data_IF_116406220331
#
_entry.id   IF_116406220331
#
_cell.length_a   1.000
_cell.length_b   1.000
_cell.length_c   1.000
_cell.angle_alpha   90.00
_cell.angle_beta   90.00
_cell.angle_gamma   90.00
#
_symmetry.space_group_name_H-M   'P 1'
#
loop_
_entity.id
_entity.type
_entity.pdbx_description
1 polymer ?
#
# COMPACT_ATOMS: atom_id res chain seq x y z
N UNK A 1 32.39 -0.02 42.74
CA UNK A 1 32.65 -0.61 41.61
C UNK A 1 32.28 0.62 40.47
N UNK A 2 33.48 1.48 40.46
CA UNK A 2 33.62 2.98 39.24
C UNK A 2 33.72 2.30 37.89
N UNK A 3 32.51 1.28 37.39
CA UNK A 3 32.45 1.51 35.55
C UNK A 3 33.00 2.36 34.67
N UNK A 4 33.85 2.59 34.13
CA UNK A 4 34.13 3.87 33.41
C UNK A 4 32.38 3.71 32.27
N UNK A 5 31.65 5.39 32.70
CA UNK A 5 30.34 5.15 32.23
C UNK A 5 30.97 5.50 30.50
N UNK A 6 31.56 4.85 29.75
CA UNK A 6 31.81 5.05 28.70
C UNK A 6 30.98 3.69 27.59
N UNK A 7 30.19 4.05 26.46
CA UNK A 7 29.91 3.46 25.43
C UNK A 7 30.76 2.89 24.97
N UNK A 8 31.04 1.75 24.87
CA UNK A 8 31.80 0.90 23.83
C UNK A 8 31.63 0.30 22.49
N UNK A 9 32.00 0.87 21.49
CA UNK A 9 31.80 0.88 20.21
C UNK A 9 32.10 -0.64 19.67
N UNK A 10 32.85 -1.24 20.66
CA UNK A 10 33.52 -2.24 20.11
C UNK A 10 32.91 -3.63 20.81
N UNK A 11 32.23 -3.01 21.74
CA UNK A 11 30.92 -3.98 22.66
C UNK A 11 30.12 -3.95 21.74
N UNK A 12 29.58 -2.50 21.39
CA UNK A 12 28.11 -2.65 20.22
C UNK A 12 28.30 -3.92 18.97
N UNK A 13 29.87 -3.53 18.81
CA UNK A 13 30.15 -4.41 17.21
C UNK A 13 30.19 -5.79 17.58
N UNK A 14 30.95 -6.29 18.76
CA UNK A 14 30.56 -7.80 19.00
C UNK A 14 28.70 -8.41 18.96
N UNK A 15 28.32 -7.54 19.41
CA UNK A 15 27.05 -7.45 19.77
C UNK A 15 26.07 -8.10 18.52
N UNK A 16 26.18 -6.70 17.60
CA UNK A 16 25.66 -6.36 16.39
C UNK A 16 26.28 -7.75 15.77
N UNK A 17 27.54 -8.22 15.52
CA UNK A 17 27.97 -9.53 14.54
C UNK A 17 27.22 -10.79 14.96
N UNK A 18 27.32 -11.22 16.43
CA UNK A 18 26.41 -11.86 17.18
C UNK A 18 25.38 -12.27 16.94
N UNK A 19 24.49 -11.23 16.80
CA UNK A 19 22.90 -11.56 16.49
C UNK A 19 22.93 -11.32 14.43
N UNK A 20 23.84 -10.65 13.70
CA UNK A 20 23.96 -10.86 12.41
C UNK A 20 24.03 -12.68 12.04
N UNK A 21 25.13 -13.17 12.62
CA UNK A 21 25.23 -14.53 12.82
C UNK A 21 24.10 -15.81 12.81
N UNK A 22 23.40 -14.93 14.01
CA UNK A 22 22.15 -16.14 14.40
C UNK A 22 21.59 -16.05 13.06
N UNK A 23 21.15 -14.60 12.67
CA UNK A 23 20.04 -14.30 11.64
C UNK A 23 19.90 -15.40 10.50
N UNK A 24 21.42 -15.32 10.11
CA UNK A 24 22.23 -15.79 8.70
C UNK A 24 22.62 -17.21 9.37
N UNK A 25 22.41 -18.04 10.36
CA UNK A 25 22.71 -19.48 10.40
C UNK A 25 21.56 -19.68 10.92
N UNK A 26 20.55 -19.61 11.54
CA UNK A 26 19.49 -19.96 11.10
C UNK A 26 18.28 -19.99 9.66
N UNK A 27 18.41 -21.18 9.23
CA UNK A 27 17.49 -21.33 7.77
C UNK A 27 16.12 -21.10 8.12
N UNK A 28 15.06 -20.70 9.33
CA UNK A 28 14.10 -20.58 9.55
C UNK A 28 13.74 -19.24 9.36
N UNK A 29 14.50 -18.28 10.19
CA UNK A 29 15.14 -17.26 10.49
C UNK A 29 15.01 -16.33 8.91
N UNK A 30 16.14 -16.93 8.38
CA UNK A 30 16.10 -16.48 6.80
C UNK A 30 15.09 -16.75 6.00
N UNK A 31 14.36 -17.21 6.44
CA UNK A 31 13.29 -17.94 4.89
C UNK A 31 12.07 -16.94 5.67
N UNK A 32 11.84 -16.88 6.75
CA UNK A 32 11.13 -16.09 7.18
C UNK A 32 11.13 -14.23 6.97
N UNK A 33 12.58 -13.75 6.92
CA UNK A 33 13.18 -12.17 6.59
C UNK A 33 12.49 -12.27 5.26
N UNK A 34 13.14 -12.95 4.03
CA UNK A 34 13.37 -12.95 2.89
C UNK A 34 12.34 -13.36 2.36
N UNK A 35 11.75 -14.88 2.34
CA UNK A 35 10.57 -15.16 1.45
C UNK A 35 9.32 -14.43 1.60
N UNK A 36 8.64 -14.31 3.01
CA UNK A 36 7.38 -13.62 2.53
C UNK A 36 7.40 -12.21 2.24
N UNK A 37 8.27 -11.34 2.35
CA UNK A 37 8.54 -10.07 1.92
C UNK A 37 8.63 -10.03 0.27
N UNK A 38 9.59 -11.06 -0.26
CA UNK A 38 9.48 -11.16 -1.56
C UNK A 38 8.05 -11.74 -2.75
N UNK A 39 7.49 -12.74 -1.51
CA UNK A 39 6.41 -13.21 -2.06
C UNK A 39 4.88 -12.09 -1.68
N UNK A 40 5.34 -11.37 -0.70
CA UNK A 40 3.80 -10.35 -0.61
C UNK A 40 4.21 -9.22 -1.52
N UNK A 41 5.44 -8.70 -1.88
CA UNK A 41 5.57 -7.54 -3.16
C UNK A 41 5.13 -8.45 -4.53
N UNK A 42 4.98 -9.43 -4.87
CA UNK A 42 4.60 -10.12 -6.04
C UNK A 42 3.37 -10.29 -6.36
N UNK A 43 2.64 -10.62 -4.84
CA UNK A 43 1.12 -10.60 -4.39
C UNK A 43 0.48 -9.20 -4.45
N UNK A 44 1.12 -8.66 -4.17
CA UNK A 44 0.42 -7.07 -3.84
C UNK A 44 0.96 -6.47 -5.31
N UNK A 45 1.84 -6.44 -5.66
CA UNK A 45 2.42 -5.92 -7.26
C UNK A 45 1.67 -5.89 -8.15
N UNK A 46 0.93 -7.33 -8.41
CA UNK A 46 -0.31 -7.81 -8.99
C UNK A 46 -1.34 -8.11 -8.81
N UNK A 47 -1.71 -8.07 -7.72
CA UNK A 47 -3.06 -8.37 -7.09
C UNK A 47 -3.83 -6.86 -6.83
N UNK A 48 -3.01 -6.40 -7.05
CA UNK A 48 -3.23 -4.38 -6.20
C UNK A 48 -4.11 -3.89 -7.50
N UNK A 49 -4.05 -4.42 -9.25
CA UNK A 49 -4.48 -3.84 -9.86
C UNK A 49 -5.66 -3.55 -9.78
N UNK A 50 -6.28 -2.37 -9.75
CA UNK A 50 -7.63 -1.77 -9.76
C UNK A 50 -7.82 -1.82 -11.38
N UNK A 51 -7.66 -1.97 -12.09
CA UNK A 51 -7.77 -2.11 -13.72
C UNK A 51 -8.43 -3.02 -13.66
N UNK A 52 -9.71 -2.89 -14.54
CA UNK A 52 -10.58 -3.99 -14.63
C UNK A 52 -10.54 -3.99 -16.18
N UNK A 53 -9.68 -5.17 -16.29
CA UNK A 53 -9.02 -6.07 -18.05
C UNK A 53 -10.10 -6.90 -17.79
N UNK A 54 -11.03 -6.88 -19.32
CA UNK A 54 -12.26 -7.90 -19.34
C UNK A 54 -12.93 -7.66 -18.40
N UNK A 55 -13.72 -6.85 -18.34
CA UNK A 55 -14.79 -6.81 -16.97
C UNK A 55 -15.87 -7.62 -17.97
N UNK A 56 -16.62 -8.41 -17.33
CA UNK A 56 -17.59 -9.16 -18.33
C UNK A 56 -19.09 -8.24 -18.31
N UNK A 57 -19.19 -7.66 -19.58
CA UNK A 57 -20.22 -6.43 -19.74
C UNK A 57 -21.11 -7.40 -20.79
N UNK A 58 -22.46 -7.42 -20.36
CA UNK A 58 -23.66 -7.52 -21.14
C UNK A 58 -24.43 -6.36 -21.87
N UNK A 59 -24.33 -6.80 -23.09
CA UNK A 59 -25.63 -5.60 -24.15
C UNK A 59 -27.04 -5.98 -24.38
N UNK A 60 -27.69 -5.12 -23.54
CA UNK A 60 -28.99 -5.50 -23.95
C UNK A 60 -29.90 -4.43 -25.26
N UNK A 61 -29.89 -4.63 -26.32
CA UNK A 61 -29.83 -3.68 -27.33
C UNK A 61 -31.55 -4.23 -27.74
N UNK A 62 -32.06 -2.89 -27.34
CA UNK A 62 -33.77 -3.26 -27.92
C UNK A 62 -33.57 -2.12 -29.50
N UNK A 63 -32.96 -1.18 -29.52
CA UNK A 63 -32.70 -0.03 -30.35
C UNK A 63 -32.58 -1.25 -31.75
N UNK A 64 -32.61 -0.62 -32.82
CA UNK A 64 -32.48 -0.86 -34.48
C UNK A 64 -31.64 0.06 -35.13
N UNK A 65 -31.17 1.25 -34.60
CA UNK A 65 -30.86 2.62 -35.14
C UNK A 65 -29.10 2.19 -35.07
N UNK A 66 -28.34 3.07 -35.80
CA UNK A 66 -26.78 2.69 -36.37
C UNK A 66 -26.21 3.48 -34.68
N UNK A 67 -26.74 4.51 -33.82
CA UNK A 67 -26.31 4.72 -33.43
C UNK A 67 -25.73 3.86 -32.41
N UNK A 68 -26.81 3.28 -31.72
CA UNK A 68 -26.44 2.60 -30.69
C UNK A 68 -25.20 1.11 -31.30
N UNK A 69 -25.43 0.94 -31.97
CA UNK A 69 -24.72 0.02 -32.62
C UNK A 69 -23.05 0.51 -32.89
N UNK A 70 -22.95 1.94 -33.03
CA UNK A 70 -21.42 2.47 -33.07
C UNK A 70 -21.36 2.88 -31.92
N UNK A 71 -22.26 3.14 -30.11
CA UNK A 71 -21.90 3.01 -29.34
C UNK A 71 -21.39 1.60 -28.61
N UNK A 72 -21.62 0.51 -29.31
CA UNK A 72 -21.66 -1.17 -28.53
C UNK A 72 -20.46 -1.16 -29.16
N UNK A 73 -19.72 -0.99 -30.71
CA UNK A 73 -18.86 -1.08 -30.97
C UNK A 73 -17.66 -0.58 -30.38
N UNK A 74 -17.82 0.80 -29.53
CA UNK A 74 -16.77 1.20 -28.83
C UNK A 74 -16.64 0.30 -27.54
N UNK A 75 -17.52 0.13 -27.13
CA UNK A 75 -17.22 -1.32 -25.87
C UNK A 75 -16.78 -1.99 -25.86
N UNK A 76 -17.72 -2.76 -27.16
CA UNK A 76 -16.31 -3.95 -27.85
C UNK A 76 -15.14 -4.03 -28.31
N UNK A 77 -14.65 -2.70 -28.19
CA UNK A 77 -13.49 -2.25 -28.56
C UNK A 77 -12.54 -1.83 -27.91
N UNK A 78 -13.22 -1.51 -26.60
CA UNK A 78 -12.24 -1.22 -25.38
C UNK A 78 -11.82 -2.31 -24.73
N UNK A 79 -10.50 -2.12 -23.99
CA UNK A 79 -9.84 -3.27 -23.12
C UNK A 79 -10.02 -3.35 -21.76
N UNK A 80 -11.23 -2.76 -21.81
CA UNK A 80 -11.61 -2.36 -20.24
C UNK A 80 -12.91 -3.49 -20.22
N UNK A 81 -13.93 -3.96 -21.50
CA UNK A 81 -14.67 -4.90 -21.22
C UNK A 81 -14.61 -5.99 -21.93
N UNK A 82 -14.83 -7.55 -21.48
CA UNK A 82 -15.23 -8.50 -22.14
C UNK A 82 -16.80 -8.74 -22.57
N UNK A 83 -17.31 -8.61 -23.96
CA UNK A 83 -18.72 -8.78 -24.48
C UNK A 83 -18.92 -10.39 -24.01
N UNK A 84 -19.87 -10.82 -23.07
CA UNK A 84 -20.21 -11.74 -22.55
C UNK A 84 -21.50 -12.10 -23.14
N UNK A 85 -22.50 -11.69 -23.45
CA UNK A 85 -23.75 -11.93 -24.26
C UNK A 85 -24.50 -10.50 -25.08
N UNK A 86 -25.27 -10.57 -25.92
CA UNK A 86 -25.62 -9.73 -26.41
C UNK A 86 -27.47 -10.10 -25.99
N UNK A 87 -28.20 -9.17 -25.50
CA UNK A 87 -29.65 -9.62 -25.46
C UNK A 87 -30.53 -8.94 -25.84
N UNK A 88 -31.62 -9.23 -26.09
CA UNK A 88 -32.81 -9.06 -26.38
C UNK A 88 -34.30 -9.33 -25.68
N UNK A 89 -33.77 -9.82 -24.46
CA UNK A 89 -34.83 -9.53 -23.46
C UNK A 89 -34.31 -9.47 -22.22
N UNK A 90 -35.52 -8.06 -21.45
CA UNK A 90 -34.97 -8.35 -20.08
C UNK A 90 -35.10 -9.23 -18.81
N UNK A 91 -35.45 -10.31 -19.16
CA UNK A 91 -35.77 -11.13 -17.91
C UNK A 91 -34.37 -11.63 -17.83
N UNK A 92 -33.48 -11.77 -19.04
CA UNK A 92 -32.24 -12.67 -18.66
C UNK A 92 -31.20 -11.74 -17.82
N UNK A 93 -31.66 -10.43 -17.97
CA UNK A 93 -30.34 -9.21 -17.35
C UNK A 93 -30.28 -10.01 -15.87
N UNK A 94 -31.54 -9.92 -15.21
CA UNK A 94 -31.16 -10.45 -13.52
C UNK A 94 -30.77 -12.10 -13.53
N UNK A 95 -30.65 -12.87 -14.25
CA UNK A 95 -30.03 -14.19 -14.33
C UNK A 95 -28.45 -14.18 -14.55
N UNK A 96 -28.05 -12.90 -15.60
CA UNK A 96 -27.13 -12.96 -16.06
C UNK A 96 -26.13 -12.43 -15.00
N UNK A 97 -26.46 -11.12 -13.99
CA UNK A 97 -26.11 -10.51 -12.64
C UNK A 97 -26.09 -11.13 -11.25
N UNK A 98 -27.10 -12.12 -11.68
CA UNK A 98 -27.37 -13.08 -10.16
C UNK A 98 -26.42 -14.49 -10.05
N UNK A 99 -26.22 -14.95 -11.72
CA UNK A 99 -24.79 -15.80 -12.18
C UNK A 99 -23.46 -15.01 -11.50
N UNK A 100 -23.75 -13.97 -11.47
CA UNK A 100 -21.77 -13.70 -11.63
C UNK A 100 -21.50 -13.33 -13.36
N UNK A 101 -22.05 -13.65 -13.87
CA UNK A 101 -21.57 -14.51 -15.53
C UNK A 101 -21.52 -12.45 -16.47
N UNK A 102 -22.05 -11.82 -15.83
CA UNK A 102 -21.94 -10.03 -15.97
C UNK A 102 -21.61 -8.86 -14.94
N UNK A 103 -20.87 -8.45 -14.94
CA UNK A 103 -20.62 -7.23 -13.77
C UNK A 103 -21.20 -5.91 -14.20
N UNK A 104 -21.81 -5.66 -15.90
CA UNK A 104 -22.10 -4.67 -16.16
C UNK A 104 -23.27 -5.30 -16.82
N UNK A 105 -24.29 -4.15 -17.32
CA UNK A 105 -25.46 -4.55 -18.14
C UNK A 105 -26.04 -3.12 -18.69
N UNK A 106 -25.60 -3.14 -19.94
CA UNK A 106 -25.83 -1.80 -20.94
C UNK A 106 -27.22 -1.95 -21.81
N UNK A 107 -28.37 -1.36 -20.80
CA UNK A 107 -29.32 -1.14 -22.12
C UNK A 107 -30.18 0.04 -22.82
N UNK A 108 -30.05 -0.18 -24.20
CA UNK A 108 -30.52 0.44 -25.18
C UNK A 108 -31.94 0.59 -25.03
N UNK A 109 -33.27 1.68 -25.02
CA UNK A 109 -34.24 1.67 -25.28
C UNK A 109 -34.56 1.25 -26.85
N UNK A 110 -35.39 1.16 -26.81
CA UNK A 110 -36.17 0.57 -28.39
C UNK A 110 -36.20 1.69 -29.32
N UNK A 111 -36.12 3.09 -28.71
CA UNK A 111 -35.95 4.62 -29.39
C UNK A 111 -34.86 5.50 -29.36
N UNK A 112 -33.37 4.64 -28.52
CA UNK A 112 -32.48 5.40 -28.92
C UNK A 112 -32.10 6.38 -29.26
N UNK A 113 -31.60 5.71 -30.73
CA UNK A 113 -31.37 6.41 -32.16
C UNK A 113 -32.33 7.21 -32.39
N UNK A 114 -33.98 7.06 -31.94
CA UNK A 114 -34.71 7.80 -33.21
C UNK A 114 -34.88 9.13 -31.54
N UNK A 115 -34.91 9.18 -30.90
CA UNK A 115 -35.16 10.03 -29.66
C UNK A 115 -33.35 10.99 -29.67
N UNK A 116 -32.51 10.38 -29.99
CA UNK A 116 -31.72 10.97 -30.52
C UNK A 116 -31.39 11.99 -31.37
N UNK A 117 -31.35 12.06 -32.25
CA UNK A 117 -31.81 11.87 -33.60
C UNK A 117 -32.94 12.99 -33.55
N UNK A 118 -34.09 13.57 -32.98
CA UNK A 118 -35.09 14.30 -32.92
C UNK A 118 -35.41 15.79 -31.69
N UNK A 119 -34.73 14.43 -30.16
CA UNK A 119 -35.12 15.49 -29.79
C UNK A 119 -33.19 15.74 -29.10
N UNK A 120 -32.47 15.71 -29.57
CA UNK A 120 -31.06 15.77 -29.15
C UNK A 120 -30.61 15.15 -28.00
N UNK A 121 -31.31 14.32 -27.46
CA UNK A 121 -30.72 13.83 -26.09
C UNK A 121 -31.73 12.25 -25.74
N UNK A 122 -30.81 11.54 -25.24
CA UNK A 122 -31.29 10.42 -25.08
C UNK A 122 -30.72 9.66 -23.87
N UNK A 123 -31.58 8.67 -23.39
CA UNK A 123 -30.79 7.93 -21.93
C UNK A 123 -30.62 6.94 -22.48
N UNK A 124 -29.42 6.43 -21.87
CA UNK A 124 -28.74 4.70 -21.46
C UNK A 124 -28.86 4.21 -20.45
N UNK A 125 -29.54 3.28 -20.20
CA UNK A 125 -28.88 2.75 -18.62
C UNK A 125 -27.94 1.68 -18.45
N UNK A 126 -27.19 1.73 -17.44
CA UNK A 126 -26.18 1.09 -16.90
C UNK A 126 -26.36 0.37 -15.85
N UNK A 127 -26.50 -0.87 -15.50
CA UNK A 127 -27.05 -1.82 -14.29
C UNK A 127 -25.91 -2.32 -13.80
N UNK A 128 -25.22 -2.51 -13.09
CA UNK A 128 -24.52 -2.41 -12.62
C UNK A 128 -24.05 -3.76 -10.98
N UNK A 129 -23.65 -4.73 -11.03
CA UNK A 129 -23.38 -5.63 -9.98
C UNK A 129 -22.68 -5.11 -8.64
N UNK A 130 -23.67 -4.68 -8.09
CA UNK A 130 -23.11 -3.75 -6.60
C UNK A 130 -22.67 -4.54 -5.47
N UNK A 131 -22.26 -5.92 -5.50
CA UNK A 131 -22.04 -6.74 -4.47
C UNK A 131 -20.62 -6.46 -4.03
N UNK A 132 -19.40 -5.98 -5.53
CA UNK A 132 -18.11 -5.65 -5.17
C UNK A 132 -17.91 -4.07 -5.38
N UNK A 133 -18.43 -3.01 -4.48
CA UNK A 133 -18.76 -1.46 -4.61
C UNK A 133 -17.67 -0.74 -5.16
N UNK A 134 -16.39 -1.47 -5.12
CA UNK A 134 -15.18 -0.83 -5.80
C UNK A 134 -15.42 -1.38 -7.94
N UNK A 135 -15.44 -2.44 -7.86
CA UNK A 135 -15.30 -2.89 -9.00
C UNK A 135 -16.56 -2.19 -10.05
N UNK A 136 -17.47 -1.96 -9.23
CA UNK A 136 -18.58 -1.36 -9.80
C UNK A 136 -18.72 -0.21 -10.15
N UNK A 137 -18.21 0.72 -9.47
CA UNK A 137 -17.58 2.33 -9.70
C UNK A 137 -16.40 2.30 -10.34
N UNK A 138 -15.74 1.67 -11.04
CA UNK A 138 -14.87 1.05 -11.62
C UNK A 138 -15.44 1.23 -13.47
N UNK A 139 -15.98 0.14 -13.73
CA UNK A 139 -16.82 -0.39 -14.17
C UNK A 139 -18.18 0.85 -15.10
N UNK A 140 -18.51 1.44 -14.28
CA UNK A 140 -19.82 2.10 -14.21
C UNK A 140 -18.88 3.57 -14.99
N UNK A 141 -17.75 4.17 -14.46
CA UNK A 141 -16.93 5.13 -14.85
C UNK A 141 -16.12 5.11 -16.45
N UNK A 142 -15.99 3.53 -16.50
CA UNK A 142 -15.37 3.23 -17.71
C UNK A 142 -16.45 3.17 -18.80
N UNK A 143 -17.93 2.64 -18.07
CA UNK A 143 -18.48 2.70 -19.15
C UNK A 143 -18.84 4.20 -19.60
N UNK A 144 -18.99 4.90 -18.57
CA UNK A 144 -18.88 6.73 -18.82
C UNK A 144 -17.87 7.34 -19.73
N UNK A 145 -16.82 7.11 -19.11
CA UNK A 145 -15.80 7.51 -20.13
C UNK A 145 -15.80 7.19 -21.76
N UNK A 146 -16.57 5.86 -22.20
CA UNK A 146 -16.64 5.22 -23.71
C UNK A 146 -17.84 6.49 -23.91
N UNK A 147 -19.14 6.96 -23.08
CA UNK A 147 -20.27 7.62 -23.24
C UNK A 147 -19.79 9.16 -23.90
N UNK A 148 -19.02 9.46 -22.99
CA UNK A 148 -18.44 10.75 -22.87
C UNK A 148 -17.59 11.33 -24.21
N UNK A 149 -16.84 10.14 -24.55
CA UNK A 149 -16.19 10.00 -26.02
C UNK A 149 -16.91 10.09 -27.33
N UNK A 150 -17.82 9.43 -27.47
CA UNK A 150 -19.06 9.43 -27.88
C UNK A 150 -19.80 10.75 -27.98
N UNK A 151 -20.12 11.61 -27.46
CA UNK A 151 -20.86 12.24 -26.87
C UNK A 151 -20.13 13.74 -27.13
N UNK A 152 -18.48 13.56 -27.49
CA UNK A 152 -17.76 14.61 -27.98
C UNK A 152 -17.79 14.64 -29.55
N UNK A 153 -17.30 13.52 -30.26
CA UNK A 153 -17.62 13.38 -31.26
C UNK A 153 -18.77 13.62 -32.05
N UNK A 154 -19.95 12.92 -31.60
CA UNK A 154 -21.46 13.38 -32.00
C UNK A 154 -21.22 15.16 -31.92
N UNK A 155 -21.43 15.73 -31.02
CA UNK A 155 -21.53 17.12 -31.18
C UNK A 155 -20.19 17.80 -32.11
N UNK A 156 -19.14 17.01 -32.24
CA UNK A 156 -18.79 17.75 -33.42
C UNK A 156 -19.01 17.58 -34.76
N UNK A 157 -19.52 16.25 -35.05
CA UNK A 157 -20.03 15.47 -36.35
C UNK A 157 -21.20 16.39 -36.96
N UNK A 158 -21.91 16.64 -35.73
CA UNK A 158 -23.57 17.81 -35.74
C UNK A 158 -23.28 18.69 -35.64
N UNK A 159 -22.56 19.29 -35.53
CA UNK A 159 -21.90 21.35 -34.87
C UNK A 159 -23.06 21.62 -34.02
N UNK A 160 -22.97 20.83 -32.75
CA UNK A 160 -23.73 21.28 -31.94
C UNK A 160 -23.45 22.74 -31.22
N UNK A 161 -24.17 23.06 -30.32
CA UNK A 161 -23.12 24.08 -29.38
C UNK A 161 -22.43 23.39 -28.45
N UNK A 162 -20.99 23.56 -28.36
CA UNK A 162 -20.03 22.40 -27.21
C UNK A 162 -20.79 23.58 -25.97
N UNK A 163 -20.80 22.55 -24.66
CA UNK A 163 -21.07 23.30 -23.61
C UNK A 163 -20.29 24.22 -23.37
N UNK A 164 -20.88 25.78 -22.69
CA UNK A 164 -20.02 26.69 -22.65
C UNK A 164 -18.54 26.38 -21.77
N UNK A 165 -18.41 25.35 -21.36
CA UNK A 165 -17.13 24.73 -20.40
C UNK A 165 -17.28 23.08 -20.82
N UNK A 166 -15.89 23.64 -21.58
CA UNK A 166 -15.25 21.75 -21.66
C UNK A 166 -14.61 21.66 -20.29
N UNK A 167 -14.61 20.41 -19.96
CA UNK A 167 -14.02 19.61 -18.96
C UNK A 167 -12.99 18.89 -19.82
N UNK A 168 -11.54 19.20 -19.36
CA UNK A 168 -9.96 18.69 -19.86
C UNK A 168 -9.64 18.21 -18.57
N UNK A 169 -9.75 17.09 -18.42
CA UNK A 169 -9.10 16.23 -17.33
C UNK A 169 -7.86 16.15 -17.39
N UNK A 170 -6.75 16.67 -16.35
CA UNK A 170 -5.51 16.43 -16.57
C UNK A 170 -4.76 15.84 -15.62
N UNK A 171 -4.44 15.13 -15.38
CA UNK A 171 -3.82 13.72 -14.42
C UNK A 171 -2.41 14.30 -14.16
N UNK A 172 -1.51 14.86 -12.95
CA UNK A 172 -1.13 15.12 -12.71
C UNK A 172 -0.07 13.55 -11.84
N UNK A 173 1.08 14.19 -11.94
CA UNK A 173 1.86 12.88 -11.62
C UNK A 173 1.60 11.46 -11.86
N UNK A 174 0.59 11.12 -12.52
CA UNK A 174 0.09 9.58 -12.74
C UNK A 174 -0.77 9.79 -13.87
N UNK A 175 0.14 10.19 -15.42
CA UNK A 175 -1.17 10.55 -16.64
C UNK A 175 -2.01 9.59 -16.72
N UNK A 176 -1.74 8.53 -16.30
CA UNK A 176 -2.64 6.99 -17.09
C UNK A 176 -3.08 6.48 -15.76
N UNK A 177 -3.12 7.40 -14.86
CA UNK A 177 -3.73 6.99 -13.11
C UNK A 177 -3.45 5.20 -13.26
N UNK A 178 -2.38 4.97 -13.32
CA UNK A 178 -1.80 2.97 -13.29
C UNK A 178 -1.99 2.99 -11.36
N UNK A 179 -2.54 2.35 -11.28
CA UNK A 179 -2.53 1.44 -10.00
C UNK A 179 -1.16 1.25 -9.39
N UNK A 180 -0.13 0.67 -10.02
CA UNK A 180 0.98 -0.05 -9.69
C UNK A 180 1.56 1.56 -8.80
N UNK A 181 1.53 2.38 -9.38
CA UNK A 181 2.21 3.31 -9.08
C UNK A 181 2.16 4.49 -7.78
N UNK A 182 0.74 3.77 -7.38
CA UNK A 182 0.18 3.91 -5.84
C UNK A 182 0.49 3.09 -5.19
N UNK A 183 0.41 2.14 -5.05
CA UNK A 183 0.33 0.49 -4.16
C UNK A 183 2.03 0.02 -4.35
N UNK A 184 2.73 0.02 -5.30
CA UNK A 184 3.76 -0.63 -5.05
C UNK A 184 4.62 0.56 -4.16
N UNK A 185 5.25 1.94 -4.26
CA UNK A 185 5.71 2.79 -3.17
C UNK A 185 4.96 2.43 -1.88
N UNK A 186 3.90 2.18 -1.31
CA UNK A 186 3.58 1.99 -0.76
C UNK A 186 3.81 0.25 0.10
N UNK A 187 3.42 -0.31 -0.79
CA UNK A 187 4.41 -1.93 -0.24
C UNK A 187 5.40 -1.72 0.16
N UNK A 188 6.64 -1.05 -0.22
CA UNK A 188 7.42 -0.81 0.13
C UNK A 188 7.85 -0.04 1.73
N UNK A 189 6.73 0.74 1.68
CA UNK A 189 6.84 0.62 3.69
C UNK A 189 6.06 -0.22 4.50
N UNK A 190 5.27 -0.68 3.84
CA UNK A 190 4.71 -1.99 4.43
C UNK A 190 5.50 -3.02 4.18
N UNK A 191 6.34 -3.06 3.37
CA UNK A 191 7.68 -4.67 3.53
C UNK A 191 8.64 -4.02 4.91
N UNK A 192 9.21 -2.27 4.46
CA UNK A 192 9.92 -1.96 5.46
C UNK A 192 9.55 -2.26 7.41
N UNK A 193 8.62 -2.01 7.37
CA UNK A 193 7.93 -2.24 8.36
C UNK A 193 7.84 -3.40 9.11
N UNK A 194 7.33 -4.33 8.71
CA UNK A 194 7.02 -5.96 8.88
C UNK A 194 8.31 -6.40 9.10
N UNK A 195 9.26 -6.33 8.06
CA UNK A 195 11.10 -6.81 8.55
C UNK A 195 11.34 -5.94 9.99
N UNK A 196 11.47 -4.74 10.24
CA UNK A 196 11.87 -3.93 10.78
C UNK A 196 11.31 -4.51 12.37
N UNK A 197 10.27 -4.89 12.62
CA UNK A 197 9.22 -4.97 13.38
C UNK A 197 9.31 -6.04 14.21
N UNK A 198 9.40 -7.29 12.90
CA UNK A 198 9.75 -8.78 13.34
C UNK A 198 10.70 -9.28 14.13
N UNK A 199 12.22 -8.84 12.99
CA UNK A 199 13.30 -9.24 13.36
C UNK A 199 13.44 -8.33 14.79
N UNK A 200 13.42 -7.41 15.18
CA UNK A 200 13.63 -6.47 16.66
C UNK A 200 12.51 -7.08 17.52
N UNK A 201 11.29 -7.54 17.23
CA UNK A 201 9.80 -8.30 18.42
C UNK A 201 10.71 -9.16 18.92
N UNK A 202 11.27 -10.18 17.81
CA UNK A 202 11.94 -11.45 17.96
C UNK A 202 12.85 -11.48 19.08
N UNK A 203 14.20 -10.53 18.60
CA UNK A 203 15.43 -10.02 18.93
C UNK A 203 15.44 -10.55 20.54
N UNK A 204 14.65 -9.77 21.41
CA UNK A 204 15.08 -10.16 23.05
C UNK A 204 14.42 -11.27 23.55
N UNK A 205 12.94 -11.31 22.65
CA UNK A 205 12.00 -12.76 23.22
C UNK A 205 12.72 -13.95 23.13
N UNK A 206 13.40 -14.20 22.00
CA UNK A 206 14.27 -15.21 21.41
C UNK A 206 15.53 -15.66 23.18
N UNK A 207 15.56 -14.83 22.72
CA UNK A 207 16.63 -15.34 24.26
C UNK A 207 16.37 -15.56 25.43
N UNK A 208 15.11 -15.19 25.91
CA UNK A 208 14.44 -15.49 27.03
C UNK A 208 13.76 -16.76 27.23
N UNK A 209 13.38 -17.03 25.56
CA UNK A 209 12.70 -18.41 25.92
C UNK A 209 14.29 -19.50 26.05
N UNK A 210 15.35 -19.04 25.38
CA UNK A 210 16.49 -20.18 24.68
C UNK A 210 17.14 -20.15 26.12
N UNK A 211 16.40 -19.37 27.30
CA UNK A 211 17.74 -19.08 29.00
C UNK A 211 18.63 -18.55 29.18
N UNK A 212 19.28 -17.96 27.62
CA UNK A 212 20.29 -17.37 27.29
C UNK A 212 19.89 -16.15 27.88
N UNK A 213 19.43 -14.67 28.11
CA UNK A 213 19.24 -14.07 28.50
C UNK A 213 20.50 -13.31 29.55
N UNK A 214 19.64 -14.09 30.59
CA UNK A 214 20.59 -14.32 32.32
C UNK A 214 22.25 -14.18 31.72
N UNK A 215 22.44 -14.94 31.03
CA UNK A 215 24.10 -14.71 30.62
C UNK A 215 24.16 -13.64 29.93
N UNK A 216 23.52 -12.83 29.22
CA UNK A 216 23.78 -11.52 28.56
C UNK A 216 23.63 -10.36 29.52
N UNK A 217 22.81 -10.42 30.91
CA UNK A 217 23.16 -9.86 31.80
C UNK A 217 24.15 -9.67 32.81
N UNK A 218 24.91 -10.84 32.41
CA UNK A 218 26.31 -10.68 33.72
C UNK A 218 27.62 -10.29 32.65
N UNK A 219 27.03 -9.95 31.34
CA UNK A 219 28.15 -9.17 30.75
C UNK A 219 28.37 -8.22 31.15
N UNK A 220 29.89 -7.25 30.53
CA UNK A 220 30.15 -5.84 30.93
C UNK A 220 29.39 -4.95 30.03
N UNK A 221 28.34 -5.45 29.45
CA UNK A 221 27.79 -4.30 28.76
C UNK A 221 26.77 -3.34 29.11
N UNK A 222 26.52 -1.86 28.80
CA UNK A 222 25.34 -1.13 29.13
C UNK A 222 23.91 -1.65 29.09
N UNK A 223 22.56 -1.57 29.27
CA UNK A 223 21.64 -1.61 28.56
C UNK A 223 21.33 -1.11 27.24
N UNK A 224 21.67 0.11 27.40
CA UNK A 224 21.81 1.01 25.76
C UNK A 224 22.74 0.08 24.94
N UNK A 225 23.99 -0.67 25.37
CA UNK A 225 24.93 -1.02 24.13
C UNK A 225 24.05 -2.45 23.70
N UNK A 226 23.48 -3.11 24.53
CA UNK A 226 22.76 -4.15 24.27
C UNK A 226 21.64 -3.88 23.11
N UNK A 227 20.48 -2.79 24.05
CA UNK A 227 19.45 -2.76 22.39
C UNK A 227 19.97 -1.80 21.63
N UNK A 228 21.36 -1.26 21.41
CA UNK A 228 21.55 -0.69 20.24
C UNK A 228 22.11 -1.74 19.31
N UNK A 229 23.03 -2.49 20.14
CA UNK A 229 23.41 -3.64 19.19
C UNK A 229 22.57 -5.07 18.52
N UNK A 230 21.67 -4.81 19.42
CA UNK A 230 20.46 -5.96 19.05
C UNK A 230 19.21 -5.24 17.75
N UNK A 231 19.46 -3.72 17.97
CA UNK A 231 19.04 -3.23 16.66
C UNK A 231 19.79 -2.72 15.54
N UNK A 232 20.74 -2.71 15.56
CA UNK A 232 21.73 -2.51 14.32
C UNK A 232 21.45 -3.63 13.42
N UNK A 233 21.44 -5.32 13.83
CA UNK A 233 21.18 -5.86 12.83
C UNK A 233 19.98 -5.73 11.89
N UNK A 234 19.00 -5.58 12.29
CA UNK A 234 17.36 -4.97 12.31
C UNK A 234 17.58 -4.17 11.19
N UNK A 235 18.30 -3.03 11.23
CA UNK A 235 18.17 -1.64 10.73
C UNK A 235 18.90 -2.37 9.31
N UNK A 236 20.15 -2.87 9.53
CA UNK A 236 21.12 -3.55 8.05
C UNK A 236 19.73 -4.19 7.24
N UNK A 237 19.48 -5.06 7.95
CA UNK A 237 18.86 -6.23 6.72
C UNK A 237 17.33 -5.41 6.22
N UNK A 238 16.84 -4.77 6.96
CA UNK A 238 15.64 -3.98 6.76
C UNK A 238 15.70 -3.14 5.78
N UNK A 239 17.10 -2.31 5.35
CA UNK A 239 17.69 -0.99 4.59
C UNK A 239 17.82 -2.23 3.55
N UNK A 240 18.72 -2.73 3.60
CA UNK A 240 19.45 -3.43 2.55
C UNK A 240 17.92 -4.40 1.55
N UNK A 241 17.10 -4.74 2.24
CA UNK A 241 15.68 -5.47 1.80
C UNK A 241 14.93 -4.52 1.14
N UNK A 242 14.82 -2.94 1.56
CA UNK A 242 14.21 -2.07 1.44
C UNK A 242 15.21 -1.57 -0.03
N UNK A 243 15.94 -1.58 -0.32
CA UNK A 243 16.78 -1.22 -1.52
C UNK A 243 16.39 -2.28 -2.81
N UNK A 244 16.45 -4.28 -2.33
CA UNK A 244 16.20 -4.92 -3.54
C UNK A 244 14.77 -4.13 -3.79
N UNK A 245 13.79 -4.28 -2.58
CA UNK A 245 12.09 -3.70 -3.31
C UNK A 245 12.13 -2.59 -3.85
N UNK A 246 12.85 -1.59 -3.77
CA UNK A 246 12.87 -0.35 -4.61
C UNK A 246 13.27 -0.64 -5.57
N UNK A 247 14.00 -1.33 -5.99
CA UNK A 247 14.69 -1.59 -7.59
C UNK A 247 13.80 -2.82 -8.17
N UNK A 248 13.02 -3.64 -7.41
CA UNK A 248 11.97 -4.36 -7.99
C UNK A 248 11.04 -3.36 -8.51
N UNK A 249 10.77 -2.50 -7.73
CA UNK A 249 9.40 -1.97 -8.06
C UNK A 249 9.92 -0.83 -9.50
N UNK A 250 11.01 -0.14 -9.29
CA UNK A 250 11.70 0.61 -11.08
C UNK A 250 11.51 -0.61 -12.04
N UNK A 251 12.50 -1.72 -11.98
CA UNK A 251 12.88 -2.51 -12.94
C UNK A 251 11.62 -3.30 -13.22
N UNK A 252 10.94 -3.91 -12.97
CA UNK A 252 10.23 -4.93 -12.75
C UNK A 252 8.30 -4.23 -13.06
N UNK A 253 8.10 -3.19 -11.92
CA UNK A 253 6.61 -2.65 -12.43
C UNK A 253 6.81 -1.53 -12.87
N UNK A 254 7.63 -0.56 -13.05
CA UNK A 254 7.91 0.32 -14.33
C UNK A 254 7.26 1.79 -13.05
N UNK A 255 7.50 1.38 -11.75
CA UNK A 255 7.32 2.52 -11.16
C UNK A 255 8.44 3.57 -11.46
N UNK A 256 7.74 5.25 -12.14
CA UNK A 256 8.53 6.06 -12.04
C UNK A 256 9.51 6.68 -10.61
N UNK A 257 10.57 6.64 -10.96
CA UNK A 257 11.43 7.04 -9.75
C UNK A 257 12.21 8.71 -9.43
N UNK A 258 11.23 9.58 -9.74
CA UNK A 258 11.86 11.12 -10.31
C UNK A 258 12.44 12.03 -9.10
N UNK A 259 12.39 11.53 -7.53
CA UNK A 259 12.68 12.47 -6.86
C UNK A 259 14.37 11.58 -5.97
N UNK A 260 15.13 12.19 -5.16
CA UNK A 260 16.21 12.23 -4.74
C UNK A 260 16.58 10.70 -4.15
N UNK A 261 17.28 10.18 -4.14
CA UNK A 261 17.76 8.59 -3.58
C UNK A 261 18.40 8.85 -2.35
N UNK A 262 19.16 9.68 -1.86
CA UNK A 262 19.51 9.88 -0.82
C UNK A 262 18.74 10.25 0.33
N UNK A 263 17.69 11.33 -0.59
CA UNK A 263 17.25 11.59 1.06
C UNK A 263 15.76 10.25 0.90
N UNK A 264 15.53 9.68 0.25
CA UNK A 264 14.69 8.53 0.45
C UNK A 264 15.07 7.40 1.25
N UNK A 265 16.88 6.89 1.34
CA UNK A 265 17.13 6.29 2.74
C UNK A 265 17.45 7.22 3.55
N UNK A 266 17.48 8.47 3.62
CA UNK A 266 17.22 9.51 4.58
C UNK A 266 16.14 8.89 6.04
N UNK A 267 14.99 9.32 5.20
CA UNK A 267 13.75 9.25 5.64
C UNK A 267 13.29 7.85 5.85
N UNK A 268 13.80 7.15 5.33
CA UNK A 268 13.67 5.39 5.36
C UNK A 268 14.74 4.91 6.81
N UNK A 269 16.08 5.43 7.21
CA UNK A 269 16.80 5.34 8.94
C UNK A 269 15.70 5.77 9.83
N UNK A 270 14.99 6.78 9.34
CA UNK A 270 14.41 7.05 10.67
C UNK A 270 13.05 6.79 10.41
N UNK A 271 12.11 6.02 9.61
CA UNK A 271 11.07 4.64 9.20
C UNK A 271 11.54 3.49 10.60
N UNK A 272 12.66 2.78 9.89
CA UNK A 272 13.25 1.77 10.65
C UNK A 272 13.53 1.80 12.05
N UNK A 273 14.22 3.02 12.37
CA UNK A 273 14.21 3.43 13.46
C UNK A 273 13.15 3.09 14.44
N UNK A 274 11.80 4.41 14.07
CA UNK A 274 10.80 4.19 14.51
C UNK A 274 10.27 2.96 15.19
N UNK A 275 10.02 1.95 14.13
CA UNK A 275 9.63 0.86 14.03
C UNK A 275 10.29 -0.35 15.05
N UNK A 276 11.75 -0.29 14.73
CA UNK A 276 12.89 -0.55 15.47
C UNK A 276 12.48 -0.15 17.06
N UNK A 277 12.09 0.91 17.64
CA UNK A 277 11.45 1.63 18.76
C UNK A 277 10.21 0.61 19.08
N UNK A 278 9.88 0.08 18.42
CA UNK A 278 8.05 -0.39 18.48
C UNK A 278 8.02 -1.86 18.81
N UNK A 279 9.41 -2.49 17.87
CA UNK A 279 9.29 -4.10 18.14
C UNK A 279 10.64 -4.85 19.24
N UNK A 280 11.58 -3.69 19.79
CA UNK A 280 11.98 -4.08 20.83
C UNK A 280 10.79 -3.51 22.30
N UNK A 281 9.86 -2.93 22.27
CA UNK A 281 9.23 -2.61 23.38
C UNK A 281 8.50 -3.78 23.40
N UNK A 282 7.90 -4.19 22.47
CA UNK A 282 7.02 -5.76 22.23
C UNK A 282 7.83 -6.70 22.74
N UNK A 283 9.32 -6.78 22.40
CA UNK A 283 10.14 -7.79 22.60
C UNK A 283 10.28 -7.76 24.06
N UNK A 284 10.69 -6.80 24.73
CA UNK A 284 11.15 -6.42 26.10
C UNK A 284 9.84 -6.78 27.13
N UNK A 285 8.53 -6.60 26.50
CA UNK A 285 7.14 -7.15 27.43
C UNK A 285 7.14 -8.65 27.09
N UNK A 286 7.38 -9.94 26.15
CA UNK A 286 7.30 -10.70 25.62
C UNK A 286 8.13 -11.53 26.19
N UNK A 287 7.48 -12.89 26.74
CA UNK A 287 8.42 -13.85 27.47
C UNK A 287 9.05 -15.19 26.15
N UNK A 288 7.92 -15.25 25.70
CA UNK A 288 8.08 -15.83 24.04
C UNK A 288 8.31 -15.44 22.67
N UNK A 289 8.87 -16.79 21.74
CA UNK A 289 8.81 -16.09 20.48
C UNK A 289 7.12 -15.80 20.24
N UNK A 290 6.26 -16.54 20.27
CA UNK A 290 4.94 -16.54 19.66
C UNK A 290 4.47 -15.41 20.56
N UNK A 291 4.38 -14.84 21.49
CA UNK A 291 3.70 -13.74 22.18
C UNK A 291 4.05 -12.53 21.69
N UNK A 292 5.42 -12.27 21.25
CA UNK A 292 6.33 -11.15 20.41
C UNK A 292 5.53 -11.24 19.15
N UNK A 293 5.32 -12.53 18.43
CA UNK A 293 4.86 -12.23 17.27
C UNK A 293 3.23 -11.53 17.22
N UNK A 294 2.71 -12.21 18.24
CA UNK A 294 1.25 -11.64 18.34
C UNK A 294 1.42 -10.69 19.09
N UNK A 295 2.21 -9.65 19.50
CA UNK A 295 2.01 -8.50 19.81
C UNK A 295 2.67 -7.78 18.43
N UNK A 296 3.85 -7.86 17.48
CA UNK A 296 3.73 -7.19 16.38
C UNK A 296 2.59 -7.35 15.00
N UNK A 297 1.69 -8.28 15.50
CA UNK A 297 1.14 -8.39 14.71
C UNK A 297 -0.37 -7.36 14.98
N UNK A 298 -0.64 -7.41 16.32
CA UNK A 298 -1.48 -6.38 17.14
C UNK A 298 -1.17 -4.91 16.68
N UNK A 299 -0.01 -4.73 16.47
CA UNK A 299 0.29 -3.36 16.49
C UNK A 299 0.46 -3.06 15.04
N UNK A 300 0.63 -3.93 14.49
CA UNK A 300 1.21 -4.10 12.50
C UNK A 300 0.07 -4.03 11.57
N UNK A 301 -1.15 -4.52 12.20
CA UNK A 301 -2.58 -4.43 11.18
C UNK A 301 -3.21 -3.53 11.94
N UNK A 302 -3.17 -2.52 12.81
CA UNK A 302 -3.94 -1.26 12.84
C UNK A 302 -3.22 0.07 12.44
N UNK A 303 -1.49 -0.45 12.74
CA UNK A 303 -0.58 0.75 11.59
C UNK A 303 -0.76 1.01 10.76
N UNK A 304 -1.27 -0.43 9.67
CA UNK A 304 -1.44 -0.28 8.13
C UNK A 304 -2.40 0.21 8.01
N UNK A 305 -3.64 0.23 8.78
CA UNK A 305 -4.93 0.53 8.37
C UNK A 305 -4.68 2.41 8.43
N UNK A 306 -4.83 2.75 9.86
CA UNK A 306 -3.85 4.01 10.33
C UNK A 306 -3.42 4.72 9.32
N UNK A 307 -2.18 4.63 8.56
CA UNK A 307 -1.04 4.64 7.55
C UNK A 307 -1.76 5.56 7.01
N UNK A 308 -2.98 5.44 6.14
CA UNK A 308 -3.71 5.81 5.06
C UNK A 308 -2.79 4.79 3.45
N UNK A 309 -2.87 3.67 3.97
CA UNK A 309 -2.26 2.99 2.76
C UNK A 309 -3.57 1.92 2.42
N UNK A 310 -4.50 1.79 3.56
CA UNK A 310 -5.58 0.67 2.96
C UNK A 310 -6.64 1.65 2.31
N UNK A 311 -6.88 2.66 3.36
CA UNK A 311 -8.15 3.48 3.03
C UNK A 311 -7.42 5.03 3.32
N UNK A 312 -8.08 5.76 2.69
CA UNK A 312 -7.66 7.13 2.82
C UNK A 312 -7.84 8.22 4.58
N UNK A 313 -7.37 8.49 5.28
CA UNK A 313 -7.30 9.12 6.39
C UNK A 313 -8.36 10.11 6.51
N UNK A 314 -8.52 10.84 5.36
CA UNK A 314 -9.97 11.90 5.23
C UNK A 314 -11.04 10.85 5.48
N UNK A 315 -11.08 10.20 5.18
CA UNK A 315 -12.75 9.15 5.19
C UNK A 315 -12.43 8.16 6.50
N UNK A 316 -11.57 8.89 7.68
CA UNK A 316 -11.74 7.98 8.68
C UNK A 316 -12.64 9.15 9.79
N UNK A 317 -13.13 8.36 10.70
CA UNK A 317 -13.82 9.24 11.60
C UNK A 317 -12.63 10.59 12.66
N UNK A 318 -12.93 11.35 13.29
CA UNK A 318 -12.08 12.25 13.36
C UNK A 318 -11.13 11.74 15.03
N UNK A 319 -11.86 11.47 15.74
CA UNK A 319 -11.26 10.05 17.13
C UNK A 319 -10.06 9.70 16.14
N UNK A 320 -10.52 8.57 14.75
CA UNK A 320 -9.59 7.70 14.74
C UNK A 320 -8.63 8.41 13.87
N UNK A 321 -8.56 9.40 13.46
CA UNK A 321 -7.44 10.65 12.54
C UNK A 321 -6.45 10.53 13.43
N UNK A 322 -6.75 11.14 14.91
CA UNK A 322 -6.03 11.86 15.52
C UNK A 322 -5.07 10.01 16.14
N UNK A 323 -5.65 8.98 16.35
CA UNK A 323 -4.93 8.10 16.35
C UNK A 323 -3.19 7.75 15.36
N UNK A 324 -4.00 8.08 13.43
CA UNK A 324 -3.19 7.78 13.13
C UNK A 324 -1.66 9.10 13.66
N UNK A 325 -1.19 9.70 13.92
CA UNK A 325 -0.43 10.95 14.45
C UNK A 325 0.56 9.96 15.17
N UNK A 326 0.17 9.20 15.59
CA UNK A 326 1.15 7.92 16.48
C UNK A 326 2.00 6.88 15.14
N UNK A 327 1.20 6.99 14.41
CA UNK A 327 2.08 5.83 13.52
C UNK A 327 3.02 6.53 12.30
N UNK A 328 4.25 6.19 12.85
CA UNK A 328 5.30 6.40 11.99
C UNK A 328 4.97 6.09 10.46
N UNK A 329 4.00 4.97 10.24
CA UNK A 329 4.09 4.59 8.92
C UNK A 329 3.21 5.73 7.96
N UNK A 330 2.67 6.55 8.37
CA UNK A 330 1.71 7.37 7.84
C UNK A 330 2.30 8.67 7.31
N UNK A 331 3.91 8.68 7.93
CA UNK A 331 4.70 10.01 7.37
C UNK A 331 5.55 9.62 6.70
N UNK A 332 5.89 8.04 6.64
CA UNK A 332 6.78 7.80 5.50
C UNK A 332 6.24 7.46 4.18
N UNK A 333 4.62 7.02 4.11
CA UNK A 333 3.87 7.00 2.73
C UNK A 333 3.56 8.07 2.25
N UNK A 334 4.03 8.84 2.75
CA UNK A 334 3.64 10.81 1.85
C UNK A 334 5.12 10.74 1.67
N UNK A 335 6.33 10.51 2.34
CA UNK A 335 7.49 10.25 2.21
C UNK A 335 7.59 9.53 0.31
N UNK A 336 7.30 8.51 0.92
CA UNK A 336 7.78 7.58 -0.27
C UNK A 336 7.19 7.97 -1.66
N UNK A 337 5.85 7.73 -1.39
CA UNK A 337 5.11 8.24 -2.64
C UNK A 337 5.28 9.66 -3.48
N UNK A 338 5.84 10.43 -2.48
CA UNK A 338 6.12 12.04 -3.16
C UNK A 338 7.64 12.26 -3.60
N UNK A 339 8.37 10.79 -3.05
CA UNK A 339 9.77 11.21 -3.98
C UNK A 339 9.69 9.93 -5.46
N UNK A 340 8.37 9.40 -5.22
CA UNK A 340 8.28 7.84 -6.30
C UNK A 340 7.97 8.84 -7.13
N UNK A 341 7.22 9.71 -7.32
CA UNK A 341 6.06 10.36 -8.07
C UNK A 341 5.95 11.81 -8.51
N UNK A 342 6.42 12.54 -7.20
CA UNK A 342 6.19 14.20 -7.24
C UNK A 342 7.62 14.76 -7.30
N UNK A 343 8.64 14.17 -6.86
CA UNK A 343 10.21 14.78 -6.70
C UNK A 343 9.97 15.77 -5.71
N UNK A 344 9.32 15.03 -4.15
CA UNK A 344 9.30 16.16 -3.14
C UNK A 344 11.10 16.62 -2.56
N UNK A 345 10.53 17.77 -2.71
CA UNK A 345 12.37 18.41 -1.59
C UNK A 345 12.58 18.30 -0.33
N UNK A 346 13.97 18.51 0.65
CA UNK A 346 13.97 18.76 1.88
C UNK A 346 12.79 19.15 2.46
N UNK A 347 11.80 20.60 2.28
CA UNK A 347 11.03 20.82 2.63
C UNK A 347 10.02 20.06 3.09
N UNK A 348 9.37 19.59 2.11
CA UNK A 348 8.19 18.48 2.67
C UNK A 348 8.41 17.17 3.46
N UNK A 349 9.84 16.36 2.87
CA UNK A 349 10.29 15.56 3.77
C UNK A 349 10.67 15.80 5.37
N UNK A 350 11.16 17.26 5.21
CA UNK A 350 11.29 17.19 6.79
C UNK A 350 10.52 17.46 7.75
N UNK A 351 9.39 17.80 7.17
CA UNK A 351 7.39 17.84 7.75
C UNK A 351 7.38 16.16 8.22
N UNK A 352 7.66 15.23 7.77
CA UNK A 352 7.30 13.94 8.30
C UNK A 352 8.28 13.34 8.77
N UNK A 353 9.40 13.63 8.33
CA UNK A 353 10.60 13.00 9.54
C UNK A 353 10.76 13.42 11.26
N UNK A 354 10.15 14.63 10.92
CA UNK A 354 10.63 15.08 12.59
C UNK A 354 9.61 14.45 14.03
N UNK A 355 8.40 13.93 13.21
CA UNK A 355 7.33 13.49 13.81
C UNK A 355 7.63 11.72 13.88
N UNK A 356 8.54 10.91 12.97
CA UNK A 356 8.95 9.69 12.95
C UNK A 356 10.06 10.19 14.07
N UNK A 357 10.88 10.90 14.20
CA UNK A 357 12.24 10.97 15.31
C UNK A 357 11.49 10.85 16.32
N UNK A 358 10.42 11.63 16.37
CA UNK A 358 9.49 11.78 17.87
C UNK A 358 9.32 10.57 18.15
N UNK A 359 8.68 9.56 17.77
CA UNK A 359 8.07 7.83 18.01
C UNK A 359 9.50 7.23 17.85
N UNK A 360 9.98 7.49 17.66
CA UNK A 360 11.57 6.82 17.82
C UNK A 360 12.10 6.74 19.03
N UNK A 361 12.10 7.87 19.50
CA UNK A 361 12.86 8.44 20.90
C UNK A 361 11.79 8.21 21.18
N UNK A 362 10.75 8.74 21.90
CA UNK A 362 9.64 7.94 22.63
C UNK A 362 9.60 6.10 23.18
N UNK A 363 9.57 5.64 22.17
CA UNK A 363 9.40 4.20 21.83
C UNK A 363 10.91 3.60 22.18
N UNK A 364 11.97 3.80 21.62
CA UNK A 364 13.23 3.56 21.91
C UNK A 364 13.81 3.68 23.79
N UNK A 365 13.00 4.94 24.17
CA UNK A 365 13.21 5.09 25.34
C UNK A 365 12.51 4.15 26.53
N UNK A 366 11.35 4.21 26.26
CA UNK A 366 10.02 3.15 26.81
C UNK A 366 10.91 1.42 26.83
N UNK A 367 11.27 1.01 25.70
CA UNK A 367 11.60 -0.40 25.40
C UNK A 367 13.26 -0.23 26.73
N UNK A 368 13.48 0.95 26.39
CA UNK A 368 14.81 1.34 27.19
C UNK A 368 14.52 0.92 29.33
N UNK A 369 13.73 1.59 29.22
CA UNK A 369 13.15 1.65 30.78
C UNK A 369 12.21 0.35 30.84
N UNK A 370 11.91 -0.38 30.24
CA UNK A 370 10.89 -2.06 30.01
C UNK A 370 12.26 -3.02 30.37
N UNK A 371 13.22 -2.46 29.51
CA UNK A 371 14.56 -3.61 29.18
C UNK A 371 14.48 -3.39 30.59
N UNK A 372 14.97 -1.81 30.84
CA UNK A 372 15.83 -2.45 32.92
C UNK A 372 15.41 -2.92 34.06
N UNK A 373 13.55 -2.50 33.87
CA UNK A 373 12.61 -2.82 35.15
C UNK A 373 12.33 -4.04 34.76
N UNK A 374 12.57 -5.05 33.85
CA UNK A 374 12.51 -6.37 34.00
C UNK A 374 13.63 -7.13 34.09
N UNK A 375 15.04 -6.70 33.98
CA UNK A 375 15.98 -6.89 34.77
C UNK A 375 16.53 -7.06 36.01
N UNK A 376 15.55 -5.73 36.64
CA UNK A 376 16.18 -5.71 38.17
C UNK A 376 14.45 -6.46 38.70
#
# INVERSE_FOLDING_TARGET
LNWSSWISLSRIFALMVKELRVLFRDKRTRFVVIGPPLIQLLIFGYAATFELKQAPIAILNQDRGIISQEIIGRLEGSDSFEVVAHLHNQQKVNQLINEKKALVVVSFPMDFSSRLLKDGTTDLQVIVDGRNSNTALLAQNDVAGVVQTFNQLWAEQHNLKQPPITLVPRNWFNENLENNWFFVPGIVALIVLIVSLLITALSVAREREEGTFDQLLVTPCLPIEILIGKSLPGMMVALLESNVIILIAIFWFDVPFRGDYWLLQLSMMFFIISAIGVGLMISSLSTTQQQALLGAFMFMVPAVILSGFATPIENMPEVIQWLTYLDPMRYFLVIVRGIFLQDVGMDVVWSQIWPMAIIAMVTLSMAGWLFRHRTA
#
